data_IF_916453944270
#
_entry.id   IF_916453944270
#
_cell.length_a   1.000
_cell.length_b   1.000
_cell.length_c   1.000
_cell.angle_alpha   90.00
_cell.angle_beta   90.00
_cell.angle_gamma   90.00
#
_symmetry.space_group_name_H-M   'P 1'
#
loop_
_entity.id
_entity.type
_entity.pdbx_description
1 polymer ?
#
# COMPACT_ATOMS: atom_id res chain seq x y z
N UNK A 1 0.59 4.16 14.39
CA UNK A 1 0.71 3.07 13.76
C UNK A 1 -0.89 3.29 13.19
N UNK A 2 -0.72 3.65 11.61
CA UNK A 2 -1.75 3.94 10.68
C UNK A 2 -1.66 2.48 10.22
N UNK A 3 -2.39 2.01 9.92
CA UNK A 3 -2.93 0.70 9.62
C UNK A 3 -3.49 0.72 7.74
N UNK A 4 -2.85 0.87 6.80
CA UNK A 4 -3.74 0.72 5.33
C UNK A 4 -4.26 -0.78 4.96
N UNK A 5 -3.57 -1.73 5.22
CA UNK A 5 -4.08 -3.15 4.91
C UNK A 5 -4.40 -3.78 6.02
N UNK A 6 -5.83 -4.13 6.55
CA UNK A 6 -6.01 -4.70 7.62
C UNK A 6 -5.98 -5.91 7.58
N UNK A 7 -6.03 -6.34 6.33
CA UNK A 7 -5.97 -7.53 6.03
C UNK A 7 -4.19 -8.50 6.50
N UNK A 8 -3.35 -7.78 6.17
CA UNK A 8 -2.10 -8.32 5.64
C UNK A 8 -1.35 -7.36 7.17
N UNK A 9 -1.90 -6.32 7.81
CA UNK A 9 -1.10 -6.10 8.99
C UNK A 9 -0.42 -5.04 8.31
N UNK A 10 -0.33 -4.17 7.02
CA UNK A 10 0.62 -3.44 6.33
C UNK A 10 0.40 -1.95 6.99
N UNK A 11 1.14 -1.56 7.34
CA UNK A 11 1.63 -0.12 8.00
C UNK A 11 1.00 1.15 7.01
N UNK A 12 1.26 2.25 7.20
CA UNK A 12 1.51 3.84 6.27
C UNK A 12 2.51 3.53 6.30
N UNK A 13 3.53 3.57 6.73
CA UNK A 13 4.96 3.61 6.92
C UNK A 13 6.12 2.58 5.78
N UNK A 14 5.36 1.80 6.23
CA UNK A 14 5.85 0.41 4.93
C UNK A 14 5.35 0.72 3.60
N UNK A 15 4.44 1.10 3.63
CA UNK A 15 3.90 1.68 2.05
C UNK A 15 4.93 2.77 1.38
N UNK A 16 4.97 4.20 2.05
CA UNK A 16 5.53 5.00 2.02
C UNK A 16 7.23 4.75 1.43
N UNK A 17 7.22 4.02 2.43
CA UNK A 17 8.93 3.61 2.40
C UNK A 17 9.20 2.36 0.78
N UNK A 18 7.86 1.98 0.69
CA UNK A 18 8.06 1.31 -0.84
C UNK A 18 8.02 1.88 -1.74
N UNK A 19 7.17 3.53 -1.81
CA UNK A 19 6.89 4.29 -2.52
C UNK A 19 8.30 5.26 -2.58
N UNK A 20 8.96 4.92 -1.50
CA UNK A 20 10.41 6.04 -2.09
C UNK A 20 11.60 4.91 -2.61
N UNK A 21 11.52 3.45 -2.51
CA UNK A 21 12.09 2.91 -2.98
C UNK A 21 11.70 2.80 -4.47
N UNK A 22 11.03 3.44 -4.99
CA UNK A 22 10.88 3.25 -6.57
C UNK A 22 9.33 2.79 -6.79
N UNK A 23 8.69 2.47 -5.78
CA UNK A 23 6.70 1.98 -5.99
C UNK A 23 6.00 2.58 -6.70
N UNK A 24 6.07 3.09 -8.01
CA UNK A 24 5.21 4.55 -8.20
C UNK A 24 3.99 4.02 -8.68
N UNK A 25 3.19 2.23 -8.35
CA UNK A 25 2.01 2.32 -9.05
C UNK A 25 1.67 1.18 -8.22
N UNK A 26 0.36 0.97 -7.56
CA UNK A 26 -0.16 0.26 -6.64
C UNK A 26 0.26 -1.31 -7.19
N UNK A 27 0.63 -1.90 -8.05
CA UNK A 27 1.20 -3.20 -8.49
C UNK A 27 2.77 -3.27 -7.92
N UNK A 28 3.14 -2.22 -8.27
CA UNK A 28 4.67 -2.24 -7.41
C UNK A 28 4.79 -2.09 -5.90
N UNK A 29 3.54 -1.80 -5.24
CA UNK A 29 3.60 -1.40 -3.95
C UNK A 29 3.22 -2.83 -3.45
N UNK A 30 1.99 -3.27 -3.98
CA UNK A 30 1.20 -4.20 -4.08
C UNK A 30 2.33 -5.33 -3.40
N UNK A 31 3.07 -6.02 -4.60
CA UNK A 31 4.59 -6.88 -4.88
C UNK A 31 5.43 -6.55 -3.44
N UNK A 32 5.71 -5.15 -3.19
CA UNK A 32 7.14 -5.05 -2.62
C UNK A 32 6.16 -4.93 -0.91
N UNK A 33 5.07 -4.67 -0.63
CA UNK A 33 4.90 -4.47 0.83
C UNK A 33 3.63 -5.59 0.76
N UNK A 34 3.37 -6.29 -0.16
CA UNK A 34 2.19 -7.85 0.01
C UNK A 34 0.87 -6.91 0.38
N UNK A 35 0.48 -5.63 0.32
CA UNK A 35 -0.70 -5.10 0.67
C UNK A 35 -1.48 -5.01 -0.92
N UNK A 36 -3.12 -5.49 -0.01
CA UNK A 36 -4.08 -5.72 -0.84
C UNK A 36 -4.29 -6.92 -1.50
N UNK A 37 -3.17 -8.12 -1.58
CA UNK A 37 -2.90 -9.18 -1.50
C UNK A 37 -4.10 -10.31 -0.61
N UNK A 38 -4.86 -9.74 0.36
CA UNK A 38 -5.60 -10.56 1.50
C UNK A 38 -7.22 -10.74 0.69
N UNK A 39 -7.59 -11.38 1.43
CA UNK A 39 -8.87 -11.76 1.36
C UNK A 39 -9.85 -10.53 0.85
N UNK A 40 -9.73 -9.68 1.33
CA UNK A 40 -10.24 -8.41 0.85
C UNK A 40 -9.82 -7.86 -0.48
N UNK A 41 -8.92 -8.27 -1.07
CA UNK A 41 -8.80 -8.16 -3.04
C UNK A 41 -8.31 -6.69 -2.93
N UNK A 42 -7.80 -6.16 -2.45
CA UNK A 42 -7.66 -4.79 -2.09
C UNK A 42 -8.69 -4.09 -2.09
N UNK A 43 -9.92 -4.27 -1.76
CA UNK A 43 -11.45 -3.49 -2.38
C UNK A 43 -10.90 -2.10 -0.62
N UNK A 44 -10.80 -2.48 0.47
CA UNK A 44 -10.37 -1.32 1.58
C UNK A 44 -9.44 -0.47 1.58
N UNK A 45 -8.35 -1.31 0.78
CA UNK A 45 -7.04 -0.18 1.08
C UNK A 45 -5.98 0.00 -0.34
N UNK A 46 -6.52 -0.18 -1.30
CA UNK A 46 -6.29 0.14 -2.83
C UNK A 46 -6.55 1.96 -2.95
N UNK A 47 -7.19 2.66 -2.53
CA UNK A 47 -7.96 4.15 -2.81
C UNK A 47 -6.97 4.42 -2.13
N UNK A 48 -6.66 4.03 -0.71
CA UNK A 48 -5.72 5.04 -0.03
C UNK A 48 -4.12 4.92 -0.14
N UNK A 49 -4.07 3.58 -0.93
CA UNK A 49 -2.70 3.34 -1.36
C UNK A 49 -2.29 4.21 -2.51
N UNK A 50 -3.08 4.39 -3.27
CA UNK A 50 -3.52 5.17 -5.04
C UNK A 50 -3.19 6.67 -4.31
N UNK A 51 -4.13 7.01 -2.78
CA UNK A 51 -3.62 8.67 -2.67
C UNK A 51 -2.38 8.80 -2.00
N UNK A 52 -1.49 7.56 -1.31
CA UNK A 52 -0.30 7.99 -0.98
C UNK A 52 0.72 7.87 -2.01
N UNK A 53 0.40 6.97 -3.15
CA UNK A 53 1.10 6.92 -3.92
C UNK A 53 1.62 8.33 -5.10
N UNK A 54 0.25 8.92 -4.91
CA UNK A 54 -0.11 10.19 -5.27
C UNK A 54 0.82 11.54 -4.82
N UNK A 55 0.12 11.71 -2.74
CA UNK A 55 0.93 12.30 -2.77
C UNK A 55 2.76 12.08 -2.61
N UNK A 56 3.31 11.01 -2.67
CA UNK A 56 4.21 11.20 -2.30
C UNK A 56 5.21 10.37 -3.48
N UNK A 57 4.86 10.73 -5.13
CA UNK A 57 5.17 10.86 -6.23
C UNK A 57 6.47 11.61 -6.59
#
# INVERSE_FOLDING_TARGET
MDLICLCKGVEKDTIINAIKDGADTFEKVREATGAGTGFCGASRCRARIEALIEDNK
#
